data_IF_036251469080
#
_entry.id   IF_036251469080
#
_cell.length_a   1.000
_cell.length_b   1.000
_cell.length_c   1.000
_cell.angle_alpha   90.00
_cell.angle_beta   90.00
_cell.angle_gamma   90.00
#
_symmetry.space_group_name_H-M   'P 1'
#
loop_
_entity.id
_entity.type
_entity.pdbx_description
1 polymer ?
#
# COMPACT_ATOMS: atom_id res chain seq x y z
N UNK A 1 9.92 25.11 10.28
CA UNK A 1 10.47 23.42 9.40
C UNK A 1 10.07 22.20 11.12
N UNK A 2 9.52 21.85 11.23
CA UNK A 2 9.14 20.77 12.34
C UNK A 2 9.96 19.47 12.44
N UNK A 3 11.16 19.19 12.81
CA UNK A 3 11.94 17.72 12.79
C UNK A 3 11.24 17.25 14.29
N UNK A 4 10.87 15.92 13.16
CA UNK A 4 10.96 15.43 14.49
C UNK A 4 11.96 13.54 14.34
N UNK A 5 11.51 12.88 15.27
CA UNK A 5 12.12 11.74 14.56
C UNK A 5 10.45 10.65 14.21
N UNK A 6 10.62 9.73 12.97
CA UNK A 6 9.68 8.92 12.42
C UNK A 6 9.92 7.88 11.54
N UNK A 7 9.64 6.92 12.22
CA UNK A 7 9.93 5.25 11.24
C UNK A 7 8.86 5.86 9.97
N UNK A 8 9.41 5.26 8.49
CA UNK A 8 8.62 5.33 7.75
C UNK A 8 8.96 4.14 6.65
N UNK A 9 8.32 3.84 6.82
CA UNK A 9 7.80 1.95 5.96
C UNK A 9 7.58 2.76 4.19
N UNK A 10 8.04 1.87 3.27
CA UNK A 10 7.65 1.88 2.34
C UNK A 10 7.20 -0.21 1.49
N UNK A 11 6.16 -0.27 0.95
CA UNK A 11 6.11 -1.48 0.31
C UNK A 11 5.46 -1.45 -0.25
N UNK A 12 5.61 -2.56 -1.39
CA UNK A 12 5.61 -2.54 -3.46
C UNK A 12 4.67 -4.06 -3.33
N UNK A 13 4.53 -4.54 -4.26
CA UNK A 13 3.85 -5.64 -4.93
C UNK A 13 4.34 -6.16 -5.92
N UNK A 14 5.38 -7.62 -5.12
CA UNK A 14 6.37 -8.20 -6.21
C UNK A 14 5.34 -8.71 -6.99
N UNK A 15 6.15 -8.41 -8.48
CA UNK A 15 5.48 -9.19 -9.79
C UNK A 15 4.67 -8.45 -10.45
N UNK A 16 4.17 -6.67 -10.12
CA UNK A 16 2.84 -6.15 -10.32
C UNK A 16 2.76 -6.10 -11.52
N UNK A 17 3.68 -5.52 -11.91
CA UNK A 17 3.48 -5.36 -13.89
C UNK A 17 3.22 -6.50 -14.60
N UNK A 18 3.94 -7.85 -14.38
CA UNK A 18 3.12 -8.81 -14.88
C UNK A 18 1.78 -9.16 -14.40
N UNK A 19 0.92 -8.97 -13.23
CA UNK A 19 -0.25 -9.07 -13.00
C UNK A 19 -1.25 -8.37 -13.41
N UNK A 20 -0.68 -7.01 -13.62
CA UNK A 20 -1.55 -6.25 -14.51
C UNK A 20 -1.59 -6.59 -15.79
N UNK A 21 -0.06 -7.19 -16.51
CA UNK A 21 -0.42 -7.40 -17.86
C UNK A 21 -1.43 -8.47 -18.33
N UNK A 22 -1.65 -9.47 -17.06
CA UNK A 22 -2.23 -11.06 -17.08
C UNK A 22 -3.99 -10.41 -17.20
N UNK A 23 -4.05 -9.51 -15.77
CA UNK A 23 -5.57 -9.55 -15.46
C UNK A 23 -4.97 -8.02 -14.77
N UNK A 24 -5.65 -7.07 -15.40
CA UNK A 24 -5.76 -5.49 -15.04
C UNK A 24 -6.62 -5.51 -13.89
N UNK A 25 -7.66 -5.51 -14.45
CA UNK A 25 -9.25 -5.14 -13.07
C UNK A 25 -8.90 -6.27 -12.14
N UNK A 26 -9.00 -7.54 -12.25
CA UNK A 26 -8.70 -8.26 -10.76
C UNK A 26 -7.48 -8.15 -10.28
N UNK A 27 -6.24 -7.49 -10.57
CA UNK A 27 -5.04 -6.68 -10.16
C UNK A 27 -5.56 -6.13 -9.38
N UNK A 28 -6.25 -4.74 -9.62
CA UNK A 28 -6.35 -3.69 -9.17
C UNK A 28 -7.73 -4.26 -7.97
N UNK A 29 -8.34 -4.53 -8.48
CA UNK A 29 -9.63 -5.34 -7.58
C UNK A 29 -8.46 -5.82 -5.91
N UNK A 30 -7.89 -7.20 -6.64
CA UNK A 30 -7.29 -7.30 -5.21
C UNK A 30 -6.49 -6.73 -4.01
N UNK A 31 -5.38 -5.68 -5.10
CA UNK A 31 -4.77 -5.02 -4.66
C UNK A 31 -5.62 -3.68 -3.56
N UNK A 32 -6.37 -3.34 -4.31
CA UNK A 32 -7.41 -2.99 -3.34
C UNK A 32 -8.12 -2.88 -2.14
N UNK A 33 -9.07 -4.65 -2.18
CA UNK A 33 -9.32 -4.91 -1.23
C UNK A 33 -8.10 -5.14 -0.03
N UNK A 34 -7.14 -5.63 -0.46
CA UNK A 34 -5.57 -6.43 0.48
C UNK A 34 -5.44 -4.92 1.22
N UNK A 35 -5.78 -3.89 0.44
CA UNK A 35 -5.01 -2.80 1.11
C UNK A 35 -6.29 -2.21 2.26
N UNK A 36 -7.75 -2.09 1.99
CA UNK A 36 -8.89 -2.11 3.05
C UNK A 36 -8.37 -3.29 3.89
N UNK A 37 -8.52 -4.13 3.46
CA UNK A 37 -8.88 -5.34 4.84
C UNK A 37 -7.61 -5.73 5.65
N UNK A 38 -6.81 -5.45 5.57
CA UNK A 38 -5.44 -5.95 5.83
C UNK A 38 -4.35 -4.80 6.17
N UNK A 39 -4.18 -4.36 5.29
CA UNK A 39 -3.23 -2.43 5.87
C UNK A 39 -3.70 -1.62 6.32
N UNK A 40 -4.69 -0.83 6.09
CA UNK A 40 -5.38 0.04 6.31
C UNK A 40 -5.38 -0.07 7.84
N UNK A 41 -6.31 -1.34 8.37
CA UNK A 41 -6.18 -1.76 9.34
C UNK A 41 -4.96 -1.80 10.53
N UNK A 42 -4.21 -2.42 9.82
CA UNK A 42 -2.89 -2.86 10.76
C UNK A 42 -2.42 -1.69 10.95
N UNK A 43 -2.19 -0.67 10.01
CA UNK A 43 -1.53 0.83 10.33
C UNK A 43 -1.93 1.76 11.27
N UNK A 44 -3.56 2.27 11.02
CA UNK A 44 -4.25 2.25 12.29
C UNK A 44 -4.34 1.62 13.48
N UNK A 45 -4.15 0.82 13.73
CA UNK A 45 -4.03 -0.21 15.17
C UNK A 45 -2.61 -0.07 15.73
N UNK A 46 -1.24 0.34 14.85
CA UNK A 46 -0.20 0.76 14.92
C UNK A 46 -0.42 2.51 15.13
N UNK A 47 -0.63 3.26 15.04
CA UNK A 47 -1.08 4.77 15.17
C UNK A 47 -0.22 5.16 13.90
N UNK A 48 0.52 4.62 12.62
CA UNK A 48 0.63 5.11 11.35
C UNK A 48 -0.32 5.94 10.84
N UNK A 49 0.61 6.29 9.78
CA UNK A 49 -0.32 7.45 8.78
C UNK A 49 -0.19 6.44 7.29
N UNK A 50 -0.93 6.77 5.92
CA UNK A 50 -0.50 6.29 4.67
C UNK A 50 -0.40 8.27 4.31
N UNK A 51 1.26 8.18 4.32
CA UNK A 51 1.16 9.68 3.94
C UNK A 51 1.50 9.75 2.12
N UNK A 52 1.54 8.78 1.15
CA UNK A 52 1.52 8.30 -0.16
C UNK A 52 0.94 7.46 -0.69
N UNK A 53 -0.02 7.31 -1.99
CA UNK A 53 0.22 6.19 -2.52
C UNK A 53 0.61 6.44 -3.38
N UNK A 54 1.57 5.51 -4.45
CA UNK A 54 1.96 5.16 -6.04
C UNK A 54 1.78 3.98 -6.69
N UNK A 55 0.58 4.01 -7.65
CA UNK A 55 0.18 2.67 -8.04
C UNK A 55 0.02 1.18 -6.91
N UNK A 56 0.90 0.40 -7.05
CA UNK A 56 1.00 -0.59 -5.67
C UNK A 56 1.84 -0.13 -4.83
N UNK A 57 2.82 0.39 -5.11
CA UNK A 57 3.40 1.01 -3.86
C UNK A 57 2.69 1.61 -2.86
N UNK A 58 3.18 2.06 -1.39
CA UNK A 58 2.72 2.47 -0.34
C UNK A 58 3.56 2.98 0.90
#
# INVERSE_FOLDING_TARGET
MERKLSAILAADVVGYSALMERDEAGTFERLRAGRKELFEPEIARHHGQIFKLMGDGM
#
